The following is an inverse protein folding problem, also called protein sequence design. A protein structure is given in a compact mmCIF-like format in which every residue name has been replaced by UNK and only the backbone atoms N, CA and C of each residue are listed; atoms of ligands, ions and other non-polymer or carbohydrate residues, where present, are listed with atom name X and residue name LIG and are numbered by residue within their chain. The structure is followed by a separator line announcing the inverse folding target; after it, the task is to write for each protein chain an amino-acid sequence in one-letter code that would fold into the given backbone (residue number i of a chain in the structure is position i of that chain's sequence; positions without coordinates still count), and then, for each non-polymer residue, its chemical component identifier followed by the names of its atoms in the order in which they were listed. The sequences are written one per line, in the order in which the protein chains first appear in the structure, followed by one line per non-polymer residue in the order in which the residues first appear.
data_IF_297309212990
#
_entry.id   IF_297309212990
#
_cell.length_a   1.000
_cell.length_b   1.000
_cell.length_c   1.000
_cell.angle_alpha   90.00
_cell.angle_beta   90.00
_cell.angle_gamma   90.00
#
_symmetry.space_group_name_H-M   'P 1'
#
loop_
_entity.id
_entity.type
_entity.pdbx_description
1 polymer ?
#
# COMPACT_ATOMS: atom_id res chain seq x y z
N UNK A 1 25.84 23.50 -40.41
CA UNK A 1 25.38 22.73 -39.59
C UNK A 1 24.13 21.82 -40.60
N UNK A 2 23.85 21.12 -40.50
CA UNK A 2 22.90 20.46 -40.56
C UNK A 2 21.48 20.85 -40.95
N UNK A 3 21.32 21.82 -39.70
CA UNK A 3 19.95 22.42 -39.84
C UNK A 3 19.89 23.73 -41.12
N UNK A 4 21.34 24.04 -41.05
CA UNK A 4 21.81 25.26 -42.22
C UNK A 4 21.64 24.55 -43.66
N UNK A 5 22.11 23.40 -43.66
CA UNK A 5 21.56 22.78 -44.77
C UNK A 5 20.16 22.20 -45.10
N UNK A 6 19.37 21.89 -44.43
CA UNK A 6 18.23 21.40 -44.51
C UNK A 6 16.89 22.72 -44.58
N UNK A 7 17.70 23.74 -43.87
CA UNK A 7 16.85 24.97 -44.13
C UNK A 7 16.83 25.69 -45.82
N UNK A 8 18.02 25.55 -46.44
CA UNK A 8 17.74 25.98 -47.15
C UNK A 8 17.32 25.17 -48.85
N UNK A 9 17.24 24.16 -47.91
CA UNK A 9 16.19 23.15 -48.86
C UNK A 9 14.70 23.57 -48.71
N UNK A 10 13.97 23.71 -50.41
CA UNK A 10 12.86 23.96 -50.41
C UNK A 10 11.72 22.64 -50.46
N UNK A 11 12.21 21.92 -50.43
CA UNK A 11 11.58 20.39 -50.22
C UNK A 11 11.57 20.15 -48.24
N UNK A 12 12.44 20.41 -47.88
CA UNK A 12 12.60 19.78 -46.61
C UNK A 12 12.94 21.02 -45.59
N UNK A 13 12.92 22.54 -46.18
CA UNK A 13 12.38 23.28 -45.27
C UNK A 13 10.94 22.99 -44.01
N UNK A 14 9.66 22.55 -45.12
CA UNK A 14 8.68 23.06 -44.22
C UNK A 14 8.81 21.44 -43.22
N UNK A 15 9.05 20.34 -43.82
CA UNK A 15 9.22 19.22 -42.34
C UNK A 15 10.04 19.54 -41.71
N UNK A 16 11.55 20.73 -41.98
CA UNK A 16 12.53 21.00 -40.85
C UNK A 16 11.98 21.70 -39.69
N UNK A 17 10.99 22.63 -40.45
CA UNK A 17 9.98 23.40 -39.29
C UNK A 17 8.90 22.87 -38.54
N UNK A 18 8.22 22.09 -39.14
CA UNK A 18 7.39 21.01 -38.44
C UNK A 18 8.24 20.44 -37.24
N UNK A 19 9.35 19.63 -37.73
CA UNK A 19 10.17 18.51 -36.65
C UNK A 19 10.20 20.24 -35.71
N UNK A 20 11.10 21.25 -36.11
CA UNK A 20 11.63 22.14 -34.83
C UNK A 20 10.48 22.85 -33.50
N UNK A 21 9.47 22.72 -34.22
CA UNK A 21 8.16 22.95 -34.00
C UNK A 21 7.47 21.73 -32.47
N UNK A 22 7.80 20.69 -33.43
CA UNK A 22 7.70 19.49 -32.66
C UNK A 22 8.28 19.44 -31.35
N UNK A 23 10.05 19.97 -31.38
CA UNK A 23 10.88 20.06 -30.34
C UNK A 23 10.42 20.76 -29.23
N UNK A 24 9.64 22.35 -29.65
CA UNK A 24 9.40 22.95 -28.72
C UNK A 24 7.92 22.92 -28.27
N UNK A 25 7.68 22.36 -28.52
CA UNK A 25 5.82 21.63 -28.47
C UNK A 25 5.77 21.56 -26.69
N UNK A 26 5.20 22.70 -26.22
CA UNK A 26 5.08 22.21 -25.01
C UNK A 26 3.69 22.41 -24.38
N UNK A 27 3.05 21.36 -23.70
CA UNK A 27 2.00 21.24 -23.37
C UNK A 27 1.50 22.55 -22.00
N UNK A 28 0.84 23.10 -22.26
CA UNK A 28 0.35 24.30 -21.24
C UNK A 28 -0.96 23.18 -20.65
N UNK A 29 -0.62 23.11 -19.23
CA UNK A 29 -1.75 22.33 -18.66
C UNK A 29 -2.94 23.44 -18.70
N UNK A 30 -4.37 23.24 -19.36
CA UNK A 30 -5.27 24.24 -18.68
C UNK A 30 -6.20 23.74 -17.77
N UNK A 31 -6.77 24.49 -17.00
CA UNK A 31 -8.04 23.84 -16.14
C UNK A 31 -9.36 23.56 -16.36
N UNK A 32 -9.74 22.37 -16.44
CA UNK A 32 -11.17 22.00 -16.70
C UNK A 32 -12.03 22.78 -16.53
N UNK A 33 -13.55 23.50 -17.34
CA UNK A 33 -14.19 24.42 -16.88
C UNK A 33 -15.12 23.23 -15.52
N UNK A 34 -15.49 24.48 -14.91
CA UNK A 34 -16.72 23.73 -13.64
C UNK A 34 -17.61 22.66 -13.96
N UNK A 35 -17.82 23.45 -15.51
CA UNK A 35 -19.42 22.70 -15.48
C UNK A 35 -19.03 21.01 -15.80
N UNK A 36 -17.69 20.96 -16.77
CA UNK A 36 -17.11 19.77 -16.63
C UNK A 36 -16.92 19.02 -15.21
N UNK A 37 -15.86 19.80 -15.01
CA UNK A 37 -15.70 18.96 -13.27
C UNK A 37 -16.68 18.54 -12.62
N UNK A 38 -17.88 18.99 -12.72
CA UNK A 38 -19.68 18.71 -11.96
C UNK A 38 -19.93 17.53 -12.79
N UNK A 39 -19.95 17.45 -13.88
CA UNK A 39 -20.61 16.28 -15.00
C UNK A 39 -19.23 15.11 -14.59
N UNK A 40 -18.11 15.32 -14.40
CA UNK A 40 -17.71 14.27 -14.08
C UNK A 40 -17.07 13.66 -12.72
N UNK A 41 -17.27 14.60 -12.28
CA UNK A 41 -17.04 14.06 -10.52
C UNK A 41 -18.03 14.53 -9.27
N UNK A 42 -19.62 15.08 -10.10
CA UNK A 42 -20.32 15.57 -9.71
C UNK A 42 -20.06 16.53 -8.42
N UNK A 43 -21.08 16.95 -7.59
CA UNK A 43 -21.11 17.82 -6.43
C UNK A 43 -20.62 17.45 -4.96
N UNK A 44 -20.38 16.02 -4.92
CA UNK A 44 -19.34 15.29 -3.51
C UNK A 44 -18.23 14.14 -4.49
N UNK A 45 -17.22 14.44 -4.31
CA UNK A 45 -15.83 13.58 -4.95
C UNK A 45 -15.75 12.31 -3.81
N UNK A 46 -16.50 11.38 -4.55
CA UNK A 46 -15.86 10.30 -3.99
C UNK A 46 -14.35 9.92 -4.19
N UNK A 47 -13.61 9.72 -2.90
CA UNK A 47 -12.16 9.44 -3.75
C UNK A 47 -11.42 8.45 -2.55
N UNK A 48 -9.79 8.10 -2.92
CA UNK A 48 -9.11 7.56 -1.72
C UNK A 48 -8.19 8.18 -1.57
N UNK A 49 -7.23 8.54 -0.29
CA UNK A 49 -5.92 8.67 -0.27
C UNK A 49 -5.10 8.36 -1.59
N UNK A 50 -4.86 7.45 -2.04
CA UNK A 50 -4.08 7.14 -2.94
C UNK A 50 -4.78 7.56 -4.32
N UNK A 51 -5.60 7.84 -4.38
CA UNK A 51 -6.31 8.78 -5.77
C UNK A 51 -5.91 9.98 -5.80
N UNK A 52 -5.86 10.68 -4.26
CA UNK A 52 -5.24 12.24 -4.27
C UNK A 52 -4.36 12.21 -4.62
N UNK A 53 -3.02 11.53 -3.89
CA UNK A 53 -1.75 10.94 -3.90
C UNK A 53 -1.03 11.02 -5.84
N UNK A 54 -1.89 10.45 -6.47
CA UNK A 54 -1.75 10.11 -7.82
C UNK A 54 -1.98 11.46 -8.49
N UNK A 55 -3.14 12.36 -8.24
CA UNK A 55 -3.80 13.87 -8.74
C UNK A 55 -2.33 14.57 -8.36
N UNK A 56 -1.87 14.44 -6.91
CA UNK A 56 -0.73 15.28 -6.60
C UNK A 56 0.59 14.74 -7.43
N UNK A 57 0.76 13.77 -7.84
CA UNK A 57 1.64 12.84 -8.54
C UNK A 57 1.80 13.41 -10.04
N UNK A 58 0.35 13.70 -10.99
CA UNK A 58 0.06 14.12 -12.23
C UNK A 58 -1.50 14.07 -12.27
N UNK A 59 -1.69 15.79 -12.63
CA UNK A 59 -3.52 15.46 -12.41
C UNK A 59 -3.55 15.32 -13.71
N UNK A 60 -2.95 14.90 -15.21
CA UNK A 60 -3.11 14.39 -16.18
C UNK A 60 -3.38 13.23 -16.13
N UNK A 61 -2.86 12.40 -15.27
CA UNK A 61 -2.77 10.91 -15.33
C UNK A 61 -4.06 10.75 -14.42
N UNK A 62 -4.55 11.11 -13.21
CA UNK A 62 -5.42 10.99 -12.48
C UNK A 62 -7.04 11.36 -13.52
N UNK A 63 -7.08 12.59 -14.54
CA UNK A 63 -7.60 12.69 -15.25
C UNK A 63 -8.35 11.45 -16.18
N UNK A 64 -7.35 10.98 -16.77
CA UNK A 64 -7.10 10.10 -18.08
C UNK A 64 -8.32 8.86 -16.99
N UNK A 65 -7.77 8.24 -15.93
CA UNK A 65 -7.59 7.03 -15.45
C UNK A 65 -9.10 7.23 -14.37
N UNK A 66 -9.32 8.74 -13.52
CA UNK A 66 -10.48 8.23 -12.59
C UNK A 66 -11.47 9.62 -13.39
N UNK A 67 -11.43 10.38 -13.89
CA UNK A 67 -12.08 11.43 -15.07
C UNK A 67 -13.00 10.56 -16.22
N UNK A 68 -12.30 10.26 -16.94
CA UNK A 68 -12.20 9.43 -18.38
C UNK A 68 -12.36 7.78 -18.39
N UNK A 69 -12.15 7.44 -17.27
CA UNK A 69 -11.97 5.92 -16.53
C UNK A 69 -11.72 5.28 -17.53
N UNK A 70 -10.06 5.89 -18.05
CA UNK A 70 -9.24 4.90 -19.35
C UNK A 70 -8.37 3.88 -18.68
N UNK A 71 -8.41 2.65 -18.96
CA UNK A 71 -7.78 1.39 -18.13
C UNK A 71 -6.87 1.10 -19.68
N UNK A 72 -5.55 0.33 -18.94
CA UNK A 72 -4.70 0.04 -20.06
C UNK A 72 -5.68 -1.49 -20.35
N UNK A 73 -5.29 -2.07 -21.45
CA UNK A 73 -5.51 -2.96 -21.87
C UNK A 73 -5.08 -4.47 -20.74
N UNK A 74 -6.02 -5.23 -19.67
CA UNK A 74 -5.48 -6.27 -19.59
C UNK A 74 -4.94 -7.56 -20.26
N UNK A 75 -3.89 -7.71 -19.48
CA UNK A 75 -3.69 -8.73 -20.61
C UNK A 75 -3.55 -10.32 -19.21
N UNK A 76 -3.68 -11.60 -19.97
CA UNK A 76 -3.43 -12.62 -18.93
C UNK A 76 -2.12 -13.46 -18.68
N UNK A 77 -1.71 -12.08 -17.44
CA UNK A 77 -0.19 -12.85 -17.21
C UNK A 77 -0.63 -11.85 -15.27
N UNK A 78 0.02 -12.61 -14.33
CA UNK A 78 0.22 -11.58 -13.14
C UNK A 78 1.09 -10.43 -13.10
N UNK A 79 0.33 -9.48 -12.52
CA UNK A 79 0.96 -8.54 -12.47
C UNK A 79 1.51 -8.59 -10.83
N UNK A 80 2.18 -7.23 -10.55
CA UNK A 80 2.52 -6.98 -9.03
C UNK A 80 1.48 -6.51 -7.76
N UNK A 81 0.55 -6.29 -7.93
CA UNK A 81 -1.15 -5.93 -7.92
C UNK A 81 -1.59 -7.30 -7.43
N UNK A 82 -1.64 -8.15 -8.56
CA UNK A 82 -1.86 -9.19 -8.20
C UNK A 82 -1.64 -10.32 -6.45
N UNK A 83 -0.27 -10.37 -6.97
CA UNK A 83 0.67 -10.84 -5.73
C UNK A 83 0.53 -10.26 -4.66
N UNK A 84 0.57 -8.70 -4.58
CA UNK A 84 0.31 -7.90 -3.50
C UNK A 84 -1.21 -8.57 -3.27
N UNK A 85 -2.39 -8.79 -3.89
CA UNK A 85 -3.53 -8.64 -2.54
C UNK A 85 -3.76 -9.86 -2.97
N UNK A 86 -3.40 -11.05 -2.93
CA UNK A 86 -2.86 -12.32 -3.11
C UNK A 86 -1.87 -12.76 -1.93
N UNK A 87 -1.29 -12.15 -1.62
CA UNK A 87 -0.34 -11.77 -0.44
C UNK A 87 -1.20 -11.33 1.02
N UNK A 88 -2.22 -9.95 1.22
CA UNK A 88 -2.74 -9.51 1.88
C UNK A 88 -3.75 -10.46 2.30
N UNK A 89 -4.54 -10.82 1.04
CA UNK A 89 -5.98 -11.83 1.18
C UNK A 89 -5.69 -12.86 2.44
N UNK A 90 -4.23 -13.35 2.29
CA UNK A 90 -3.91 -14.72 3.39
C UNK A 90 -3.26 -14.14 4.39
N UNK A 91 -2.93 -12.94 4.39
CA UNK A 91 -2.74 -12.48 6.25
C UNK A 91 -3.92 -12.13 6.65
N UNK A 92 -5.07 -11.51 6.14
CA UNK A 92 -6.50 -11.27 6.68
C UNK A 92 -7.13 -12.29 7.35
N UNK A 93 -6.91 -13.54 6.44
CA UNK A 93 -7.67 -14.55 6.17
C UNK A 93 -6.89 -15.67 7.53
N UNK A 94 -5.40 -15.34 8.11
CA UNK A 94 -4.78 -16.03 8.77
C UNK A 94 -5.08 -15.13 9.92
N UNK A 95 -5.55 -14.02 10.36
CA UNK A 95 -5.94 -13.56 11.45
C UNK A 95 -6.94 -13.82 12.12
N UNK A 96 -7.97 -13.94 10.63
CA UNK A 96 -9.62 -14.53 10.83
C UNK A 96 -9.36 -16.17 11.37
N UNK A 97 -8.70 -16.94 10.89
CA UNK A 97 -8.43 -17.65 11.36
C UNK A 97 -8.06 -18.12 12.84
N UNK A 98 -7.39 -17.37 13.40
CA UNK A 98 -6.83 -17.00 14.57
C UNK A 98 -8.32 -16.54 15.91
N UNK A 99 -8.68 -16.43 15.25
CA UNK A 99 -10.11 -15.39 16.16
C UNK A 99 -11.05 -16.60 15.90
N UNK A 100 -11.39 -17.26 15.03
CA UNK A 100 -12.12 -18.26 14.74
C UNK A 100 -11.50 -19.70 15.16
N UNK A 101 -10.55 -20.13 15.64
CA UNK A 101 -10.36 -21.07 16.30
C UNK A 101 -10.04 -20.55 17.98
N UNK A 102 -10.02 -19.66 18.14
CA UNK A 102 -9.97 -18.65 19.81
C UNK A 102 -8.39 -19.18 20.00
N UNK A 103 -7.49 -19.18 18.91
CA UNK A 103 -6.20 -18.62 19.57
C UNK A 103 -5.19 -17.67 19.67
N UNK A 104 -4.59 -17.78 20.79
CA UNK A 104 -4.28 -16.50 20.58
C UNK A 104 -2.76 -15.96 20.23
N UNK A 105 -2.85 -14.89 20.00
CA UNK A 105 -1.38 -14.40 18.60
C UNK A 105 0.31 -14.57 19.56
N UNK A 106 0.42 -14.42 21.06
CA UNK A 106 1.19 -14.78 21.84
C UNK A 106 1.29 -16.03 22.08
N UNK A 107 0.67 -17.32 21.88
CA UNK A 107 0.73 -18.31 22.14
C UNK A 107 0.82 -19.31 21.00
N UNK A 108 0.55 -18.74 20.10
CA UNK A 108 0.78 -20.04 18.56
C UNK A 108 2.11 -20.83 18.35
N UNK A 109 2.49 -21.39 18.07
CA UNK A 109 3.45 -21.85 18.14
C UNK A 109 3.77 -22.12 16.33
N UNK A 110 5.40 -22.13 15.88
CA UNK A 110 5.93 -21.70 14.21
C UNK A 110 5.32 -22.96 13.39
N UNK A 111 4.64 -24.07 14.02
CA UNK A 111 4.47 -24.65 12.90
C UNK A 111 3.07 -25.26 12.56
N UNK A 112 2.24 -24.86 14.33
CA UNK A 112 0.93 -24.37 13.60
C UNK A 112 0.75 -22.96 12.79
N UNK A 113 0.84 -21.94 12.68
CA UNK A 113 1.14 -20.95 11.82
C UNK A 113 1.49 -21.52 10.50
N UNK A 114 2.75 -22.49 10.08
CA UNK A 114 2.96 -23.02 8.84
C UNK A 114 1.86 -23.57 8.27
N UNK A 115 0.89 -24.62 9.02
CA UNK A 115 -0.65 -25.73 8.74
C UNK A 115 -1.19 -24.26 8.54
N UNK A 116 -1.51 -23.42 8.95
CA UNK A 116 -3.02 -22.48 9.00
C UNK A 116 -2.51 -21.80 7.29
N UNK A 117 -1.16 -21.39 7.06
CA UNK A 117 -0.57 -20.49 5.88
C UNK A 117 -1.40 -21.79 5.05
N UNK A 118 -0.25 -22.80 4.86
CA UNK A 118 -0.68 -24.10 3.81
C UNK A 118 -2.08 -23.78 3.50
N UNK A 119 -2.81 -24.49 4.59
CA UNK A 119 -4.58 -24.16 4.29
C UNK A 119 -5.01 -22.97 3.89
N UNK A 120 -4.46 -22.18 4.09
CA UNK A 120 -5.59 -21.20 3.26
C UNK A 120 -5.06 -20.83 1.93
N UNK A 121 -3.24 -20.91 1.57
CA UNK A 121 -3.14 -20.71 0.70
C UNK A 121 -3.57 -21.72 -0.19
N UNK A 122 -4.16 -23.17 -0.09
CA UNK A 122 -4.30 -24.47 -0.86
C UNK A 122 -6.35 -23.52 -1.29
N UNK A 123 -6.79 -23.41 -0.32
CA UNK A 123 -8.13 -22.83 -0.32
C UNK A 123 -8.04 -21.64 -1.45
N UNK A 124 -7.46 -21.18 -1.01
CA UNK A 124 -7.23 -19.59 -2.26
C UNK A 124 -6.96 -19.67 -3.63
N UNK A 125 -5.84 -21.06 -3.60
CA UNK A 125 -5.29 -21.08 -5.18
C UNK A 125 -6.37 -22.08 -5.59
N UNK A 126 -7.39 -22.57 -4.88
CA UNK A 126 -8.62 -22.99 -5.28
C UNK A 126 -9.98 -22.40 -6.09
N UNK A 127 -9.97 -20.91 -5.80
CA UNK A 127 -10.49 -19.90 -6.43
C UNK A 127 -10.47 -19.48 -7.93
N UNK A 128 -11.75 -19.58 -7.73
CA UNK A 128 -11.41 -18.94 -9.87
C UNK A 128 -10.98 -17.84 -10.37
N UNK A 129 -11.16 -16.60 -9.40
CA UNK A 129 -10.26 -15.80 -9.56
C UNK A 129 -8.91 -15.70 -8.84
N UNK A 130 -8.11 -16.71 -8.70
CA UNK A 130 -7.16 -16.89 -8.52
C UNK A 130 -6.27 -18.35 -9.50
N UNK A 131 -7.29 -18.20 -10.59
CA UNK A 131 -6.90 -19.74 -11.37
C UNK A 131 -5.45 -19.31 -12.43
N UNK A 132 -5.28 -17.80 -12.35
CA UNK A 132 -4.05 -17.19 -13.28
C UNK A 132 -2.90 -17.91 -12.00
N UNK A 133 -2.88 -18.13 -10.71
CA UNK A 133 -1.60 -18.95 -10.26
C UNK A 133 -1.42 -19.97 -10.36
N UNK A 134 -2.45 -20.97 -10.87
CA UNK A 134 -2.38 -22.39 -11.22
C UNK A 134 -2.25 -22.83 -13.19
N UNK A 135 -2.13 -21.59 -13.92
CA UNK A 135 -2.82 -22.09 -15.17
C UNK A 135 -1.62 -22.45 -15.85
N UNK A 136 0.02 -21.97 -15.52
CA UNK A 136 1.18 -22.11 -16.12
C UNK A 136 2.04 -22.56 -14.82
N UNK A 137 3.10 -24.21 -15.18
CA UNK A 137 4.20 -24.25 -14.42
C UNK A 137 5.09 -22.93 -13.88
N UNK A 138 5.26 -21.73 -14.17
CA UNK A 138 5.99 -20.77 -13.90
C UNK A 138 4.86 -20.07 -12.73
N UNK A 139 3.39 -20.20 -12.77
CA UNK A 139 3.06 -19.07 -11.73
C UNK A 139 2.87 -20.10 -10.41
N UNK A 140 2.33 -21.54 -10.93
CA UNK A 140 2.70 -22.36 -9.91
C UNK A 140 4.24 -22.02 -8.91
N UNK A 141 5.31 -21.66 -9.36
CA UNK A 141 6.36 -21.67 -8.58
C UNK A 141 6.19 -20.81 -8.18
N UNK A 142 5.50 -19.53 -8.82
CA UNK A 142 5.89 -18.29 -7.93
C UNK A 142 4.32 -18.31 -7.01
N UNK A 143 3.61 -19.00 -6.98
CA UNK A 143 2.82 -19.30 -6.12
C UNK A 143 2.87 -19.57 -4.68
N UNK A 144 3.91 -20.61 -4.83
CA UNK A 144 4.98 -21.12 -3.77
C UNK A 144 6.25 -20.79 -3.09
N UNK A 145 6.60 -19.70 -4.31
CA UNK A 145 7.45 -18.63 -3.57
C UNK A 145 6.78 -17.78 -3.05
N UNK A 146 5.86 -16.83 -3.04
CA UNK A 146 4.63 -16.23 -2.24
C UNK A 146 4.54 -16.66 -0.65
N UNK A 147 4.14 -18.01 -1.25
CA UNK A 147 3.48 -19.14 0.13
C UNK A 147 4.88 -18.85 1.05
N UNK A 148 6.04 -19.20 0.79
CA UNK A 148 7.20 -19.09 1.64
C UNK A 148 8.00 -17.37 2.47
N UNK A 149 7.12 -16.26 1.47
CA UNK A 149 7.45 -15.41 1.82
C UNK A 149 6.48 -15.00 2.87
N UNK A 150 5.40 -15.20 2.89
CA UNK A 150 4.28 -15.02 3.93
C UNK A 150 4.38 -16.11 5.15
N UNK A 151 5.02 -16.99 4.93
CA UNK A 151 5.19 -18.02 5.97
C UNK A 151 6.28 -17.26 7.13
N UNK A 152 7.26 -16.83 6.48
CA UNK A 152 8.42 -16.04 6.93
C UNK A 152 8.25 -14.72 7.28
N UNK A 153 7.52 -13.84 6.69
CA UNK A 153 6.86 -12.52 7.18
C UNK A 153 6.11 -12.86 7.91
N UNK A 154 5.42 -13.97 8.79
CA UNK A 154 4.27 -14.31 9.49
C UNK A 154 5.50 -14.62 10.69
N UNK A 155 5.90 -15.49 10.91
CA UNK A 155 7.00 -15.35 12.28
C UNK A 155 7.84 -14.11 12.82
N UNK A 156 7.97 -13.39 11.73
CA UNK A 156 8.64 -11.86 12.54
C UNK A 156 7.21 -11.04 12.71
N UNK A 157 6.29 -11.18 11.67
CA UNK A 157 5.07 -10.32 12.72
C UNK A 157 4.38 -10.74 13.64
N UNK A 158 4.98 -12.04 13.97
CA UNK A 158 3.90 -12.90 15.28
C UNK A 158 4.90 -12.78 16.53
N UNK A 159 6.38 -13.10 15.97
CA UNK A 159 7.45 -12.54 17.14
C UNK A 159 7.54 -11.30 17.49
N UNK A 160 6.66 -10.19 16.35
CA UNK A 160 7.23 -8.62 17.32
C UNK A 160 6.02 -8.46 18.10
N UNK A 161 4.94 -8.96 17.66
CA UNK A 161 3.76 -9.07 18.55
C UNK A 161 3.50 -10.12 20.19
N UNK A 162 4.17 -11.03 20.18
CA UNK A 162 4.73 -11.40 21.61
C UNK A 162 6.08 -10.65 22.13
N UNK A 163 6.69 -9.65 22.03
CA UNK A 163 7.44 -8.92 22.78
C UNK A 163 6.93 -7.74 23.11
N UNK A 164 5.64 -7.19 22.59
CA UNK A 164 4.66 -5.82 22.26
C UNK A 164 3.67 -5.67 23.23
N UNK A 165 3.74 -4.96 24.15
CA UNK A 165 1.93 -4.59 24.78
C UNK A 165 1.07 -4.16 23.76
N UNK A 166 1.45 -4.03 22.71
CA UNK A 166 0.75 -3.61 21.62
C UNK A 166 -0.26 -4.68 20.84
N UNK A 167 -1.45 -5.03 20.76
CA UNK A 167 -2.25 -6.61 20.84
C UNK A 167 -3.11 -5.46 19.54
N UNK A 168 -3.34 -6.66 18.72
CA UNK A 168 -4.43 -6.14 17.14
C UNK A 168 -5.86 -5.33 17.68
N UNK A 169 -6.04 -4.70 17.34
CA UNK A 169 -7.33 -3.63 17.48
C UNK A 169 -8.40 -4.15 16.56
N UNK A 170 -7.57 -4.41 14.77
CA UNK A 170 -8.45 -4.85 14.10
C UNK A 170 -7.40 -5.14 12.69
N UNK A 171 -8.09 -5.59 11.61
CA UNK A 171 -7.32 -5.75 10.59
C UNK A 171 -8.10 -5.99 9.21
N UNK A 172 -7.96 -5.42 7.97
CA UNK A 172 -8.55 -5.25 6.89
C UNK A 172 -9.83 -4.24 7.44
N UNK A 173 -9.59 -3.10 7.79
CA UNK A 173 -11.09 -2.27 8.19
C UNK A 173 -11.20 -1.23 7.46
N UNK A 174 -12.27 -1.05 7.43
CA UNK A 174 -12.83 -0.51 6.46
C UNK A 174 -13.64 1.29 6.39
N UNK A 175 -12.66 2.39 5.89
CA UNK A 175 -13.30 3.51 5.99
C UNK A 175 -14.72 3.74 5.02
N UNK A 176 -15.87 3.87 5.16
CA UNK A 176 -17.17 3.71 4.51
C UNK A 176 -18.16 3.67 5.01
N UNK A 177 -19.52 4.07 4.73
CA UNK A 177 -20.43 4.58 5.40
C UNK A 177 -21.24 3.24 5.63
N UNK A 178 -21.38 2.57 6.63
CA UNK A 178 -21.92 1.13 7.17
C UNK A 178 -21.03 0.25 6.93
N UNK A 179 -19.69 0.62 7.30
CA UNK A 179 -18.83 -0.40 7.63
C UNK A 179 -18.12 0.21 9.21
N UNK A 180 -16.84 -0.28 9.45
CA UNK A 180 -16.00 0.21 10.66
C UNK A 180 -15.92 1.32 10.82
N UNK A 181 -15.51 2.21 9.75
CA UNK A 181 -15.75 3.73 9.92
C UNK A 181 -16.40 4.19 9.09
N UNK A 182 -16.92 5.13 9.54
CA UNK A 182 -17.76 6.59 8.45
C UNK A 182 -16.39 6.84 7.54
N UNK A 183 -17.00 7.19 6.09
CA UNK A 183 -15.94 7.83 4.96
C UNK A 183 -15.54 8.69 5.77
N UNK A 184 -14.68 9.56 5.51
CA UNK A 184 -13.61 10.72 5.99
C UNK A 184 -14.33 11.59 5.48
N UNK A 185 -14.76 12.91 5.72
CA UNK A 185 -15.82 14.31 5.13
C UNK A 185 -14.96 15.07 5.21
N UNK A 186 -14.73 15.44 4.26
CA UNK A 186 -14.37 17.45 4.08
C UNK A 186 -14.82 18.21 3.36
N UNK A 187 -15.23 19.26 4.05
CA UNK A 187 -16.23 20.36 3.27
C UNK A 187 -15.22 21.04 2.84
N UNK A 188 -15.43 21.58 1.04
CA UNK A 188 -14.73 22.43 0.33
C UNK A 188 -15.27 23.64 0.35
N UNK A 189 -14.42 25.15 0.20
CA UNK A 189 -14.40 26.71 0.05
C UNK A 189 -15.59 26.54 -0.91
N UNK A 190 -16.49 25.95 -1.98
CA UNK A 190 -16.90 26.52 -2.55
C UNK A 190 -18.19 25.76 -2.36
N UNK A 191 -18.34 24.90 -0.94
CA UNK A 191 -19.78 24.46 -0.70
C UNK A 191 -20.48 22.61 -0.88
N UNK A 192 -18.73 22.05 -1.95
CA UNK A 192 -18.71 20.95 -2.34
C UNK A 192 -18.52 20.00 -1.10
N UNK A 193 -18.34 18.56 -1.39
CA UNK A 193 -17.95 17.96 -0.52
C UNK A 193 -16.55 16.83 -0.55
N UNK A 194 -15.73 16.27 -0.47
CA UNK A 194 -14.65 14.86 -0.50
C UNK A 194 -15.42 14.39 0.51
N UNK A 195 -15.61 12.85 0.05
CA UNK A 195 -15.80 11.82 1.17
C UNK A 195 -14.49 10.76 0.73
N UNK A 196 -13.50 10.42 1.16
CA UNK A 196 -12.39 9.75 1.54
C UNK A 196 -12.70 8.29 2.12
N UNK A 197 -13.10 7.67 0.93
CA UNK A 197 -12.77 5.89 1.62
C UNK A 197 -11.44 5.36 1.49
N UNK A 198 -11.38 3.98 2.26
CA UNK A 198 -9.77 3.78 2.32
C UNK A 198 -10.10 2.47 3.32
N UNK A 199 -9.28 1.57 2.97
CA UNK A 199 -8.91 0.24 3.89
C UNK A 199 -7.54 0.51 4.86
N UNK A 200 -7.99 -0.29 5.90
CA UNK A 200 -6.07 -0.25 6.53
C UNK A 200 -6.15 -2.02 6.96
N UNK A 201 -4.86 -2.00 6.65
CA UNK A 201 -4.60 -3.78 6.61
C UNK A 201 -4.40 -4.46 7.91
N UNK A 202 -3.84 -3.28 9.04
CA UNK A 202 -3.89 -3.59 10.53
C UNK A 202 -3.73 -2.15 11.02
N UNK A 203 -4.58 -2.55 12.64
CA UNK A 203 -4.26 -1.85 13.94
C UNK A 203 -4.03 -2.32 14.91
N UNK A 204 -3.05 -2.13 15.63
CA UNK A 204 -2.70 -1.96 16.93
C UNK A 204 -2.63 -1.02 17.95
N UNK A 205 -3.43 -1.56 19.51
CA UNK A 205 -3.77 -0.93 20.16
C UNK A 205 -2.80 -1.10 21.53
N UNK A 206 -2.08 -0.27 22.38
CA UNK A 206 -1.44 -0.50 23.64
C UNK A 206 -2.46 0.43 24.56
N UNK A 207 -2.86 -0.58 25.42
CA UNK A 207 -3.39 0.53 26.80
C UNK A 207 -2.45 0.90 28.01
N UNK A 208 -2.21 2.00 27.91
CA UNK A 208 -1.30 2.91 29.60
C UNK A 208 -2.27 3.41 30.20
N UNK A 209 -1.53 3.89 31.06
CA UNK A 209 -2.23 4.75 32.37
C UNK A 209 -2.69 6.01 31.67
N UNK A 210 -2.02 6.78 30.77
CA UNK A 210 -2.39 7.82 30.17
C UNK A 210 -3.16 8.01 28.97
N UNK A 211 -3.56 6.72 28.93
CA UNK A 211 -4.99 6.37 27.74
C UNK A 211 -4.59 5.18 26.57
N UNK A 212 -5.46 5.07 25.27
CA UNK A 212 -5.20 4.36 24.47
C UNK A 212 -4.47 4.35 23.59
N UNK A 213 -3.35 3.83 23.21
CA UNK A 213 -2.31 3.94 21.85
C UNK A 213 -2.49 2.95 20.45
N UNK A 214 -2.75 3.79 19.32
CA UNK A 214 -2.73 2.75 18.21
C UNK A 214 -1.55 3.29 17.21
N UNK A 215 -1.38 2.24 16.74
CA UNK A 215 -0.59 2.15 15.30
C UNK A 215 -0.71 1.71 14.59
N UNK A 216 -0.88 2.18 12.81
CA UNK A 216 -1.65 1.45 11.68
C UNK A 216 -0.25 0.77 11.14
N UNK A 217 -0.68 -0.38 10.42
CA UNK A 217 0.60 -0.68 9.75
C UNK A 217 -0.21 -1.20 8.50
N UNK A 218 0.83 -1.17 7.91
CA UNK A 218 0.08 -1.14 5.82
C UNK A 218 1.16 -2.09 5.83
N UNK A 219 0.74 -3.42 5.08
CA UNK A 219 1.70 -4.34 4.55
C UNK A 219 1.65 -4.30 3.09
N UNK A 220 2.95 -3.88 2.71
CA UNK A 220 3.89 -4.45 1.21
C UNK A 220 4.69 -5.28 0.43
N UNK A 221 3.98 -5.09 -0.71
CA UNK A 221 5.15 -6.48 -1.33
C UNK A 221 6.24 -5.68 -2.22
N UNK A 222 6.37 -5.02 -2.11
CA UNK A 222 7.62 -3.93 -2.37
C UNK A 222 8.39 -3.50 -0.95
N UNK A 223 9.83 -3.22 -1.29
CA UNK A 223 10.56 -1.91 -0.02
C UNK A 223 9.52 -1.05 0.15
N UNK A 224 9.14 -0.70 1.12
CA UNK A 224 8.70 0.54 1.02
C UNK A 224 9.13 1.33 2.67
N UNK A 225 9.31 2.68 2.83
CA UNK A 225 9.74 3.70 3.96
C UNK A 225 9.39 5.17 3.64
N UNK A 226 8.83 5.85 4.58
CA UNK A 226 8.28 6.92 4.79
C UNK A 226 9.01 7.33 4.51
N UNK A 227 8.91 8.72 3.33
CA UNK A 227 10.06 9.81 3.36
C UNK A 227 8.70 11.18 3.71
N UNK A 228 9.91 11.92 4.59
CA UNK A 228 8.88 13.06 4.64
C UNK A 228 9.16 13.96 3.98
N UNK A 229 9.77 13.78 2.51
CA UNK A 229 9.65 14.86 1.84
C UNK A 229 8.44 14.55 0.93
N UNK A 230 8.40 13.71 0.70
CA UNK A 230 7.04 12.76 0.27
C UNK A 230 5.88 12.96 0.58
N UNK A 231 5.63 13.17 2.18
CA UNK A 231 4.40 13.62 2.78
C UNK A 231 3.93 15.08 2.78
N UNK A 232 5.11 15.16 2.72
CA UNK A 232 5.36 16.97 2.75
C UNK A 232 4.72 17.16 1.65
N UNK A 233 5.17 16.92 0.18
CA UNK A 233 4.54 17.11 -1.12
C UNK A 233 3.22 16.52 -1.70
N UNK A 234 2.79 15.93 -0.48
CA UNK A 234 1.11 14.97 -0.81
C UNK A 234 1.31 14.15 -1.70
N UNK A 235 2.12 13.02 -1.45
CA UNK A 235 3.01 11.38 -2.32
C UNK A 235 2.76 10.35 -1.08
N UNK A 236 2.68 10.32 -0.02
CA UNK A 236 2.45 9.28 0.87
C UNK A 236 1.76 9.72 2.28
N UNK A 237 -0.13 10.05 1.92
CA UNK A 237 -0.04 10.90 2.71
C UNK A 237 -1.30 9.68 3.43
N UNK A 238 -1.59 7.92 2.87
CA UNK A 238 -2.11 7.47 2.98
C UNK A 238 -2.18 7.15 4.86
N UNK A 239 -0.97 6.66 5.36
CA UNK A 239 -1.34 5.95 6.87
C UNK A 239 -1.52 7.17 7.78
N UNK A 240 -0.67 8.10 7.49
CA UNK A 240 -1.40 9.30 8.20
C UNK A 240 -2.89 10.04 8.52
N UNK A 241 -2.89 9.96 7.21
CA UNK A 241 -4.81 10.30 7.05
C UNK A 241 -5.44 9.30 7.90
N UNK A 242 -5.21 8.10 7.60
CA UNK A 242 -5.75 6.96 8.58
C UNK A 242 -5.45 7.33 10.29
N UNK A 243 -4.18 7.48 10.54
CA UNK A 243 -4.39 7.52 11.81
C UNK A 243 -4.41 9.10 12.58
N UNK A 244 -4.99 9.68 11.98
CA UNK A 244 -5.47 11.16 11.98
C UNK A 244 -7.22 10.92 11.88
N UNK A 245 -7.56 10.48 11.31
CA UNK A 245 -8.84 9.98 11.08
C UNK A 245 -9.39 8.82 12.51
N UNK A 246 -8.81 7.97 12.34
CA UNK A 246 -9.22 7.51 13.75
C UNK A 246 -8.91 7.90 15.10
N UNK A 247 -7.96 9.06 15.63
CA UNK A 247 -7.77 9.78 16.73
C UNK A 247 -8.96 11.09 16.19
N UNK A 248 -9.68 11.37 15.56
CA UNK A 248 -10.55 11.73 15.85
C UNK A 248 -11.73 11.33 15.90
N UNK A 249 -12.10 10.00 15.75
CA UNK A 249 -13.39 9.19 15.51
C UNK A 249 -13.16 8.14 17.02
N UNK A 250 -12.23 7.98 17.84
CA UNK A 250 -12.15 7.39 18.60
C UNK A 250 -11.10 8.39 19.87
N UNK A 251 -11.98 7.93 21.11
CA UNK A 251 -10.87 8.15 22.21
C UNK A 251 -9.07 8.06 22.47
N UNK A 252 -8.53 7.91 21.29
CA UNK A 252 -7.06 6.96 21.35
C UNK A 252 -5.73 8.18 20.82
N UNK A 253 -4.90 7.74 21.18
CA UNK A 253 -3.73 8.43 21.12
C UNK A 253 -2.94 8.11 19.89
N UNK A 254 -2.21 9.27 18.78
CA UNK A 254 -1.18 8.44 17.91
C UNK A 254 -0.05 7.44 18.94
N UNK A 255 0.25 6.69 18.24
CA UNK A 255 1.58 5.85 18.45
C UNK A 255 2.23 5.89 17.27
N UNK A 256 2.22 5.68 16.71
CA UNK A 256 2.79 5.46 14.77
C UNK A 256 2.31 5.25 13.47
N UNK A 257 3.02 5.16 12.90
CA UNK A 257 2.79 4.31 11.56
C UNK A 257 3.75 4.04 10.51
N UNK A 258 3.70 2.76 10.38
CA UNK A 258 4.70 1.66 10.21
C UNK A 258 3.96 1.09 8.60
N UNK A 259 5.27 0.46 7.60
CA UNK A 259 5.23 0.05 6.61
C UNK A 259 5.72 -1.70 7.06
N UNK A 260 5.41 -2.90 7.05
CA UNK A 260 5.54 -3.59 7.05
C UNK A 260 6.21 -4.67 5.57
N UNK A 261 7.16 -5.22 4.72
CA UNK A 261 7.48 -5.04 3.69
C UNK A 261 7.56 -6.93 3.55
N UNK A 262 6.69 -7.75 2.58
CA UNK A 262 6.11 -8.56 2.66
C UNK A 262 7.81 -8.95 1.43
N UNK A 263 8.98 -9.27 1.29
CA UNK A 263 9.91 -9.25 0.83
C UNK A 263 10.46 -10.53 1.23
N UNK A 264 11.21 -11.28 0.31
CA UNK A 264 11.94 -12.27 0.16
C UNK A 264 13.70 -11.51 0.32
N UNK A 265 13.93 -11.48 1.87
CA UNK A 265 15.26 -10.76 1.76
C UNK A 265 16.40 -11.28 0.96
N UNK A 266 17.07 -11.08 0.37
CA UNK A 266 18.75 -11.35 0.12
C UNK A 266 19.50 -10.99 0.70
N UNK A 267 20.08 -11.62 1.42
CA UNK A 267 21.40 -11.24 2.61
C UNK A 267 22.90 -12.05 2.10
N UNK A 268 23.43 -10.83 1.63
CA UNK A 268 25.18 -11.26 1.28
C UNK A 268 25.68 -11.75 2.46
N UNK A 269 25.80 -12.49 2.06
CA UNK A 269 26.92 -13.66 3.31
C UNK A 269 28.14 -13.46 2.19
N UNK A 270 29.76 -13.74 3.06
CA UNK A 270 30.76 -14.65 3.02
C UNK A 270 30.47 -15.71 3.15
N UNK A 271 31.50 -16.89 2.78
CA UNK A 271 31.05 -18.03 2.56
C UNK A 271 31.35 -18.95 4.39
N UNK A 272 31.22 -17.76 5.16
CA UNK A 272 31.16 -18.50 6.52
C UNK A 272 30.10 -17.43 7.20
N UNK A 273 28.81 -17.44 7.48
CA UNK A 273 28.46 -16.29 7.97
C UNK A 273 27.72 -17.66 9.23
N UNK A 274 27.81 -16.94 10.47
CA UNK A 274 27.30 -17.77 11.82
C UNK A 274 25.39 -17.24 12.02
N UNK A 275 25.37 -18.59 11.93
CA UNK A 275 23.86 -18.59 12.06
C UNK A 275 23.21 -17.76 12.73
N UNK A 276 23.43 -17.05 13.83
CA UNK A 276 23.26 -15.96 14.55
C UNK A 276 23.52 -14.68 13.91
N UNK A 277 24.59 -14.59 13.40
CA UNK A 277 24.63 -13.37 12.16
C UNK A 277 23.73 -12.94 11.11
N UNK A 278 23.19 -14.27 10.36
CA UNK A 278 22.41 -14.51 9.61
C UNK A 278 20.56 -13.98 10.31
N UNK A 279 20.38 -14.51 11.10
CA UNK A 279 18.80 -14.61 11.93
C UNK A 279 19.01 -13.12 12.59
N UNK A 280 20.12 -12.50 12.81
CA UNK A 280 20.47 -10.73 13.25
C UNK A 280 20.15 -9.88 11.99
N UNK A 281 20.91 -10.42 10.62
CA UNK A 281 20.87 -10.09 9.43
C UNK A 281 18.76 -9.94 8.87
N UNK A 282 18.12 -10.99 9.34
CA UNK A 282 17.03 -11.35 8.59
C UNK A 282 15.95 -10.19 9.04
N UNK A 283 16.74 -10.28 10.67
CA UNK A 283 15.38 -9.49 11.67
C UNK A 283 15.78 -8.29 11.41
N UNK A 284 16.72 -7.52 11.10
CA UNK A 284 17.12 -6.63 10.48
C UNK A 284 16.22 -5.94 9.56
N UNK A 285 16.22 -6.91 7.99
CA UNK A 285 14.98 -7.16 6.95
C UNK A 285 13.75 -6.72 7.55
N UNK A 286 13.25 -7.69 8.19
CA UNK A 286 11.96 -7.65 8.59
C UNK A 286 11.53 -6.69 9.80
N UNK A 287 12.20 -5.47 9.92
CA UNK A 287 12.22 -4.85 11.01
C UNK A 287 11.04 -3.88 10.01
N UNK A 288 9.85 -3.70 10.87
CA UNK A 288 8.70 -2.17 10.04
C UNK A 288 9.18 -1.14 10.34
N UNK A 289 9.18 -0.15 9.33
CA UNK A 289 9.50 1.00 9.16
C UNK A 289 8.59 1.98 9.11
N UNK A 290 8.72 3.43 9.31
CA UNK A 290 7.74 4.39 9.79
C UNK A 290 8.07 5.24 10.85
N UNK A 291 7.48 5.73 11.13
CA UNK A 291 7.30 7.04 12.15
C UNK A 291 6.84 6.34 13.45
N UNK A 292 7.75 6.43 14.33
CA UNK A 292 6.81 6.04 15.90
C UNK A 292 6.41 7.83 17.02
N UNK A 293 5.70 7.80 17.76
CA UNK A 293 5.68 8.73 18.57
C UNK A 293 7.11 8.57 19.30
N UNK A 294 7.87 9.97 19.98
CA UNK A 294 9.32 10.22 20.62
C UNK A 294 7.99 10.33 21.78
N UNK A 295 7.48 9.50 22.77
CA UNK A 295 6.80 9.07 23.84
C UNK A 295 7.52 8.25 24.55
N UNK A 296 7.89 8.09 26.04
CA UNK A 296 8.18 7.20 26.40
C UNK A 296 7.47 6.11 26.83
N UNK A 297 6.07 6.15 26.57
CA UNK A 297 5.03 5.37 26.80
C UNK A 297 5.09 4.16 25.80
N UNK A 298 4.99 4.90 24.21
CA UNK A 298 5.24 4.37 23.36
C UNK A 298 6.46 3.42 23.30
N UNK A 299 7.71 4.22 23.11
CA UNK A 299 8.26 3.44 22.92
C UNK A 299 9.27 2.14 23.80
N UNK A 300 8.53 2.25 24.76
CA UNK A 300 8.59 0.92 25.93
C UNK A 300 7.77 -0.28 25.63
N UNK A 301 6.41 -0.20 24.54
CA UNK A 301 5.58 -0.74 23.96
C UNK A 301 6.17 -1.62 23.02
#
# INVERSE_FOLDING_TARGET
SIYTYYSNSSEWKLKLQNSMQALNFNIKPESLDNNIVEKIYGSTLKTSVSRLEQYKSCPFSYYLRYGLNLSERQEFKIQAIDTGTFMHDIIDKFFDELQNRNIKVKEIQIEEVNNIIDEIVEEKLNLKQNYIFTSIPKYVVLANRLKKVIKKSMTYILDSLKYSDFEIMGHEMEFKNGKDFSAIEMDLENGKKVQITGKIDRIDIAKTPSGNYIRIIDYKSSVKDINLNEVVAGLQLQLLTYLDAICNIEDVMPAGVLYFNLIDPKIKASNKIDENKLEEEMRKQFKMKGLILADIEVVKK
#
